data_IF_262984182638
#
_entry.id   IF_262984182638
#
_cell.length_a   1.000
_cell.length_b   1.000
_cell.length_c   1.000
_cell.angle_alpha   90.00
_cell.angle_beta   90.00
_cell.angle_gamma   90.00
#
_symmetry.space_group_name_H-M   'P 1'
#
loop_
_entity.id
_entity.type
_entity.pdbx_description
1 polymer ?
#
# COMPACT_ATOMS: atom_id res chain seq x y z
N UNK A 1 4.33 5.82 37.78
CA UNK A 1 3.79 4.63 37.69
C UNK A 1 3.55 3.91 37.12
N UNK A 2 4.36 2.74 36.65
CA UNK A 2 4.31 1.89 35.34
C UNK A 2 3.46 1.07 35.48
N UNK A 3 2.41 0.87 34.66
CA UNK A 3 1.00 -0.03 34.65
C UNK A 3 1.67 -1.06 33.80
N UNK A 4 1.31 -2.14 34.81
CA UNK A 4 1.68 -3.71 34.12
C UNK A 4 0.61 -3.77 33.05
N UNK A 5 1.18 -4.14 31.88
CA UNK A 5 0.26 -4.54 30.67
C UNK A 5 -1.07 -5.52 31.32
N UNK A 6 -1.93 -5.30 31.07
CA UNK A 6 -2.78 -6.89 30.79
C UNK A 6 -2.86 -7.40 29.72
N UNK A 7 -2.98 -8.82 30.01
CA UNK A 7 -2.80 -9.72 29.06
C UNK A 7 -4.07 -9.84 28.11
N UNK A 8 -3.47 -9.85 26.46
CA UNK A 8 -4.39 -10.26 26.01
C UNK A 8 -4.80 -11.98 25.14
N UNK A 9 -5.86 -12.40 25.03
CA UNK A 9 -5.62 -13.71 24.30
C UNK A 9 -5.11 -14.77 25.81
N UNK A 10 -4.88 -16.27 24.71
CA UNK A 10 -4.64 -17.24 26.40
C UNK A 10 -3.45 -17.54 26.38
N UNK A 11 -2.20 -17.37 25.71
CA UNK A 11 -0.71 -17.56 26.12
C UNK A 11 -0.54 -16.54 26.86
N UNK A 12 0.47 -16.76 28.49
CA UNK A 12 0.95 -15.66 29.08
C UNK A 12 2.23 -15.84 29.53
N UNK A 13 3.15 -14.73 29.23
CA UNK A 13 4.50 -14.51 29.56
C UNK A 13 5.11 -13.99 30.94
N UNK A 14 6.03 -14.72 31.79
CA UNK A 14 7.09 -14.21 32.62
C UNK A 14 6.74 -12.83 33.31
N UNK A 15 6.20 -12.29 34.30
CA UNK A 15 5.95 -11.39 34.61
C UNK A 15 7.36 -10.62 34.50
N UNK A 16 8.32 -11.36 34.94
CA UNK A 16 9.81 -10.78 34.66
C UNK A 16 10.07 -10.26 33.46
N UNK A 17 10.32 -10.84 32.43
CA UNK A 17 10.35 -10.97 31.23
C UNK A 17 9.77 -10.19 30.41
N UNK A 18 8.10 -10.13 31.03
CA UNK A 18 7.20 -8.74 30.68
C UNK A 18 7.60 -7.15 30.48
N UNK A 19 8.48 -7.18 31.71
CA UNK A 19 8.80 -5.99 32.34
C UNK A 19 9.98 -5.79 31.54
N UNK A 20 10.56 -6.65 31.21
CA UNK A 20 11.90 -6.18 31.09
C UNK A 20 11.91 -5.67 29.27
N UNK A 21 10.99 -7.09 28.40
CA UNK A 21 10.53 -6.70 26.93
C UNK A 21 9.84 -5.30 26.84
N UNK A 22 8.75 -4.87 27.81
CA UNK A 22 8.32 -3.78 27.83
C UNK A 22 9.18 -2.27 27.82
N UNK A 23 10.06 -2.27 28.54
CA UNK A 23 11.40 -1.51 28.87
C UNK A 23 11.68 -1.44 27.55
N UNK A 24 12.19 -2.65 27.11
CA UNK A 24 13.20 -2.25 25.19
C UNK A 24 12.43 -2.81 24.26
N UNK A 25 10.85 -2.40 24.51
CA UNK A 25 10.15 -2.54 23.58
C UNK A 25 10.20 -1.22 22.39
N UNK A 26 10.74 -1.39 21.11
CA UNK A 26 10.06 -0.21 20.24
C UNK A 26 9.15 0.46 20.09
N UNK A 27 8.86 1.61 20.64
CA UNK A 27 7.48 2.39 20.32
C UNK A 27 7.06 2.61 19.27
N UNK A 28 5.75 2.62 18.46
CA UNK A 28 6.07 3.39 17.39
C UNK A 28 4.35 4.00 17.59
N UNK A 29 3.86 4.80 17.45
CA UNK A 29 2.72 5.71 18.50
C UNK A 29 2.47 5.19 19.16
N UNK A 30 0.74 4.59 19.64
CA UNK A 30 0.50 4.56 20.79
C UNK A 30 0.93 2.71 21.23
N UNK A 31 1.31 2.09 20.47
CA UNK A 31 2.19 1.02 20.00
C UNK A 31 3.34 0.41 20.77
N UNK A 32 3.64 -0.66 20.27
CA UNK A 32 4.79 -1.49 20.38
C UNK A 32 5.56 -2.74 20.30
N UNK A 33 6.89 -2.55 19.55
CA UNK A 33 7.28 -4.29 19.11
C UNK A 33 8.05 -4.68 20.12
N UNK A 34 7.72 -5.48 21.10
CA UNK A 34 8.77 -6.36 22.00
C UNK A 34 9.83 -7.58 21.09
N UNK A 35 10.73 -7.66 21.70
CA UNK A 35 11.21 -9.05 21.36
C UNK A 35 10.21 -10.58 21.53
N UNK A 36 9.33 -10.05 22.74
CA UNK A 36 8.80 -11.74 22.98
C UNK A 36 7.00 -11.44 23.06
N UNK A 37 6.76 -9.87 22.58
CA UNK A 37 5.30 -9.81 22.74
C UNK A 37 5.24 -8.38 21.96
N UNK A 38 3.46 -8.44 21.08
CA UNK A 38 3.24 -7.36 20.88
C UNK A 38 2.36 -5.83 21.59
N UNK A 39 2.61 -4.88 21.96
CA UNK A 39 2.15 -4.42 22.95
C UNK A 39 1.02 -3.01 22.38
N UNK A 40 -0.05 -3.27 22.83
CA UNK A 40 -1.32 -2.81 21.85
C UNK A 40 -1.94 -1.56 22.79
N UNK A 41 -2.53 -0.61 22.48
CA UNK A 41 -3.22 0.37 23.90
C UNK A 41 -4.97 0.04 23.90
N UNK A 42 -4.91 0.27 24.89
CA UNK A 42 -6.61 0.66 25.16
C UNK A 42 -7.00 2.23 24.63
N UNK A 43 -7.90 2.51 24.71
CA UNK A 43 -8.49 4.05 24.13
C UNK A 43 -8.11 4.98 24.96
N UNK A 44 -7.80 5.14 25.64
CA UNK A 44 -6.68 5.87 26.44
C UNK A 44 -5.73 6.02 27.00
N UNK A 45 -5.04 4.56 26.89
CA UNK A 45 -3.68 4.16 27.70
C UNK A 45 -2.74 3.56 26.47
N UNK A 46 -1.44 4.08 26.17
CA UNK A 46 -0.73 3.59 25.18
C UNK A 46 -0.06 2.27 25.89
N UNK A 47 0.24 0.90 25.15
CA UNK A 47 0.70 -0.30 25.64
C UNK A 47 -0.13 -0.54 26.79
N UNK A 48 -1.48 -0.80 26.87
CA UNK A 48 -2.13 -1.21 28.16
C UNK A 48 -2.17 -2.84 28.27
N UNK A 49 -2.12 -3.16 26.68
CA UNK A 49 -2.15 -4.86 26.34
C UNK A 49 -0.91 -5.37 25.96
N UNK A 50 -0.42 -6.74 26.16
CA UNK A 50 0.47 -7.41 25.42
C UNK A 50 -0.31 -8.69 25.23
N UNK A 51 0.76 -9.01 24.48
CA UNK A 51 -0.24 -10.92 23.24
C UNK A 51 1.39 -10.93 22.84
N UNK A 52 1.90 -12.08 23.29
CA UNK A 52 3.02 -12.79 22.64
C UNK A 52 2.41 -13.25 21.01
N UNK A 53 4.06 -13.25 20.31
CA UNK A 53 3.72 -13.52 18.88
C UNK A 53 3.20 -14.38 18.60
N UNK A 54 3.26 -15.43 19.69
CA UNK A 54 2.61 -17.08 18.95
C UNK A 54 1.51 -17.31 19.74
N UNK A 55 0.76 -16.39 19.97
CA UNK A 55 -0.62 -16.11 19.64
C UNK A 55 -1.62 -15.62 18.47
N UNK A 56 -0.34 -14.70 17.49
CA UNK A 56 -0.85 -14.02 16.97
C UNK A 56 -0.97 -14.09 15.47
N UNK A 57 -2.32 -14.46 15.02
CA UNK A 57 -2.87 -15.10 14.22
C UNK A 57 -2.35 -14.01 12.77
N UNK A 58 -2.49 -13.07 12.69
CA UNK A 58 -2.74 -11.73 11.51
C UNK A 58 -2.68 -10.51 12.10
N UNK A 59 -1.81 -9.55 11.34
CA UNK A 59 -1.96 -8.08 11.88
C UNK A 59 -2.10 -7.23 10.76
N UNK A 60 -2.66 -6.66 10.22
CA UNK A 60 -2.92 -5.44 9.30
C UNK A 60 -3.41 -4.40 9.39
N UNK A 61 -3.46 -3.64 8.30
CA UNK A 61 -3.73 -2.24 8.85
C UNK A 61 -5.55 -1.55 7.68
N UNK A 62 -6.41 -1.83 8.53
CA UNK A 62 -8.04 -1.13 7.66
C UNK A 62 -7.97 0.39 8.13
N UNK A 63 -8.41 1.05 7.18
CA UNK A 63 -8.84 2.05 6.71
C UNK A 63 -10.46 2.17 6.29
N UNK A 64 -10.97 2.81 8.04
CA UNK A 64 -12.39 3.53 7.71
C UNK A 64 -12.70 4.73 7.24
N UNK A 65 -13.53 4.95 6.26
CA UNK A 65 -14.04 6.50 5.98
C UNK A 65 -15.16 6.69 6.93
N UNK A 66 -15.52 7.85 7.19
CA UNK A 66 -16.23 8.04 7.83
C UNK A 66 -17.12 9.38 6.98
N UNK A 67 -18.44 9.12 6.58
CA UNK A 67 -19.18 9.98 5.82
C UNK A 67 -19.60 10.76 7.12
N UNK A 68 -19.21 11.41 7.70
CA UNK A 68 -19.73 12.77 8.45
C UNK A 68 -20.28 14.12 8.39
N UNK A 69 -20.89 14.28 7.91
CA UNK A 69 -21.41 16.07 8.39
C UNK A 69 -22.90 16.56 8.28
N UNK A 70 -23.41 17.40 8.70
CA UNK A 70 -24.10 17.40 8.90
C UNK A 70 -24.91 18.11 7.66
N UNK A 71 -24.51 18.00 6.54
CA UNK A 71 -24.66 18.52 5.38
C UNK A 71 -24.52 17.48 4.13
N UNK A 72 -24.07 16.39 4.31
CA UNK A 72 -23.87 15.54 3.27
C UNK A 72 -22.64 15.61 2.48
N UNK A 73 -22.25 16.64 2.38
CA UNK A 73 -21.06 17.44 1.91
C UNK A 73 -19.50 17.59 2.96
N UNK A 74 -19.98 16.57 3.61
CA UNK A 74 -18.42 16.57 4.70
C UNK A 74 -17.01 15.86 4.07
N UNK A 75 -15.69 16.23 4.56
CA UNK A 75 -14.96 16.14 4.30
C UNK A 75 -14.63 14.53 5.07
N UNK A 76 -14.18 13.29 3.74
CA UNK A 76 -13.78 12.24 4.38
C UNK A 76 -12.80 12.48 5.33
N UNK A 77 -12.91 11.97 6.43
CA UNK A 77 -11.75 11.48 7.34
C UNK A 77 -11.52 10.22 7.07
N UNK A 78 -10.30 10.07 6.60
CA UNK A 78 -10.35 8.27 6.82
C UNK A 78 -9.38 8.44 8.00
N UNK A 79 -9.48 7.26 8.75
CA UNK A 79 -8.95 7.00 10.00
C UNK A 79 -8.51 5.88 10.21
N UNK A 80 -7.20 5.47 9.93
CA UNK A 80 -6.34 3.97 9.91
C UNK A 80 -5.97 3.48 11.36
N UNK A 81 -6.70 1.89 11.39
CA UNK A 81 -6.49 1.66 12.45
C UNK A 81 -5.56 -0.01 12.22
N UNK A 82 -4.46 -0.42 12.98
CA UNK A 82 -4.13 -1.61 13.25
C UNK A 82 -5.10 -2.41 13.60
N UNK A 83 -5.56 -3.41 12.80
CA UNK A 83 -6.44 -4.60 13.73
C UNK A 83 -4.92 -5.66 13.41
N UNK A 84 -5.38 -6.79 15.34
CA UNK A 84 -4.74 -7.94 15.49
C UNK A 84 -5.32 -9.23 15.54
N UNK A 85 -5.40 -9.75 15.22
CA UNK A 85 -6.49 -11.39 14.96
C UNK A 85 -5.37 -12.42 16.08
N UNK A 86 -6.03 -12.33 16.82
CA UNK A 86 -5.45 -13.35 18.18
C UNK A 86 -6.11 -15.00 18.19
N UNK A 87 -5.87 -15.62 18.83
CA UNK A 87 -6.76 -16.79 19.59
C UNK A 87 -8.11 -17.48 19.02
N UNK A 88 -7.67 -18.10 17.26
CA UNK A 88 -8.66 -17.86 16.29
C UNK A 88 -10.15 -17.22 16.24
N UNK A 89 -9.61 -15.55 16.02
CA UNK A 89 -10.84 -15.08 15.34
C UNK A 89 -11.12 -13.73 16.24
N UNK A 90 -10.60 -14.04 17.47
CA UNK A 90 -10.36 -12.40 18.16
C UNK A 90 -9.78 -11.30 17.70
N UNK A 91 -10.32 -10.20 17.66
CA UNK A 91 -9.64 -9.12 17.08
C UNK A 91 -9.74 -7.71 18.41
N UNK A 92 -7.96 -7.18 18.05
CA UNK A 92 -8.25 -6.33 18.85
C UNK A 92 -7.53 -5.24 17.85
N UNK A 93 -8.61 -4.02 17.62
CA UNK A 93 -8.36 -2.64 17.20
C UNK A 93 -7.35 -1.71 17.85
N UNK A 94 -6.68 -0.89 17.55
CA UNK A 94 -5.78 -0.12 17.82
C UNK A 94 -5.72 1.34 16.81
N UNK A 95 -6.04 2.32 17.80
CA UNK A 95 -6.10 3.72 17.11
C UNK A 95 -4.95 4.65 16.92
N UNK A 96 -4.41 5.00 15.73
CA UNK A 96 -3.56 5.63 15.58
C UNK A 96 -3.99 7.00 15.37
N UNK A 97 -3.17 7.68 15.52
CA UNK A 97 -3.07 9.88 15.30
C UNK A 97 -2.73 9.60 13.97
N UNK A 98 -1.47 8.99 13.43
CA UNK A 98 -0.91 9.09 12.48
C UNK A 98 -0.79 8.22 11.43
N UNK A 99 -1.54 7.57 10.70
CA UNK A 99 -1.69 6.77 10.00
C UNK A 99 -0.07 6.19 9.20
N UNK A 100 1.02 6.95 9.17
CA UNK A 100 2.03 6.52 8.67
C UNK A 100 2.94 5.86 10.36
N UNK A 101 2.22 5.75 11.35
CA UNK A 101 2.97 5.09 12.11
C UNK A 101 1.97 3.68 12.02
N UNK A 102 1.06 3.12 11.89
CA UNK A 102 0.40 2.07 11.22
C UNK A 102 1.67 1.09 10.44
N UNK A 103 2.00 2.06 9.24
CA UNK A 103 2.77 1.60 8.29
C UNK A 103 3.94 1.39 9.15
N UNK A 104 4.94 1.97 9.85
CA UNK A 104 5.79 1.95 10.27
C UNK A 104 5.87 0.29 11.27
N UNK A 105 4.69 0.24 11.57
CA UNK A 105 4.76 -0.98 12.85
C UNK A 105 4.63 -2.11 11.69
N UNK A 106 3.75 -1.86 11.28
CA UNK A 106 3.76 -3.23 10.21
C UNK A 106 4.96 -3.78 9.16
N UNK A 107 6.04 -2.27 8.83
CA UNK A 107 7.69 -2.58 8.35
C UNK A 107 8.32 -3.39 9.27
N UNK A 108 8.01 -2.59 10.72
CA UNK A 108 8.78 -3.22 11.50
C UNK A 108 8.65 -5.14 11.67
N UNK A 109 7.40 -4.92 11.98
CA UNK A 109 7.08 -6.74 12.03
C UNK A 109 7.23 -7.67 11.04
N UNK A 110 7.02 -6.96 9.81
CA UNK A 110 7.50 -8.06 8.93
C UNK A 110 8.60 -8.16 8.90
N UNK A 111 10.03 -7.40 9.34
CA UNK A 111 11.38 -7.62 9.54
C UNK A 111 11.23 -8.87 10.94
N UNK A 112 10.70 -7.98 11.76
CA UNK A 112 11.21 -9.25 13.17
C UNK A 112 10.32 -10.58 13.05
N UNK A 113 9.35 -10.20 12.35
CA UNK A 113 8.52 -11.32 12.78
C UNK A 113 7.97 -11.98 11.17
N UNK A 114 8.40 -12.34 10.09
CA UNK A 114 8.23 -12.44 9.04
C UNK A 114 7.05 -13.82 9.08
N UNK A 115 7.16 -14.54 9.82
CA UNK A 115 5.58 -15.27 10.25
C UNK A 115 4.21 -14.95 10.43
N UNK A 116 4.18 -13.90 10.40
CA UNK A 116 2.95 -13.35 10.92
C UNK A 116 2.62 -12.58 9.58
N UNK A 117 1.26 -13.52 9.30
CA UNK A 117 0.78 -12.33 7.69
C UNK A 117 0.37 -10.62 8.10
N UNK A 118 0.56 -9.92 6.92
CA UNK A 118 0.20 -9.10 7.28
C UNK A 118 -0.57 -8.38 6.44
N UNK A 119 -1.67 -9.12 5.80
CA UNK A 119 -2.76 -8.36 5.66
C UNK A 119 -3.95 -9.62 5.73
N UNK A 120 -5.15 -8.53 5.40
CA UNK A 120 -6.17 -9.13 5.86
C UNK A 120 -6.64 -10.36 4.94
N UNK A 121 -7.28 -11.23 5.38
CA UNK A 121 -7.66 -12.56 4.33
C UNK A 121 -8.85 -12.09 3.09
N UNK A 122 -9.55 -11.18 3.26
CA UNK A 122 -9.90 -10.61 1.93
C UNK A 122 -8.48 -9.46 0.95
N UNK A 123 -7.92 -8.84 1.53
CA UNK A 123 -6.53 -8.50 1.10
C UNK A 123 -5.48 -9.87 0.09
N UNK A 124 -5.22 -10.96 0.66
CA UNK A 124 -4.89 -11.93 0.29
C UNK A 124 -5.60 -12.41 -0.96
N UNK A 125 -7.15 -12.62 -0.49
CA UNK A 125 -7.76 -13.35 -2.08
C UNK A 125 -7.68 -12.38 -3.23
N UNK A 126 -7.63 -10.81 -2.96
CA UNK A 126 -7.46 -9.94 -4.06
C UNK A 126 -6.63 -10.13 -4.53
N UNK A 127 -5.33 -10.02 -3.88
CA UNK A 127 -4.03 -10.19 -4.21
C UNK A 127 -3.67 -11.38 -5.24
N UNK A 128 -3.84 -12.69 -4.99
CA UNK A 128 -4.35 -14.07 -5.29
C UNK A 128 -4.84 -14.04 -6.73
N UNK A 129 -5.99 -13.30 -6.78
CA UNK A 129 -7.35 -13.20 -7.71
C UNK A 129 -6.26 -12.30 -8.44
N UNK A 130 -5.81 -11.44 -8.31
CA UNK A 130 -4.58 -10.27 -9.31
C UNK A 130 -3.71 -10.66 -10.08
N UNK A 131 -2.57 -11.49 -9.38
CA UNK A 131 -2.05 -12.42 -9.76
C UNK A 131 -2.80 -13.39 -10.75
N UNK A 132 -3.24 -14.34 -10.08
CA UNK A 132 -4.14 -14.87 -11.15
C UNK A 132 -4.48 -14.04 -12.70
N UNK A 133 -4.80 -12.88 -12.46
CA UNK A 133 -5.55 -12.74 -13.54
C UNK A 133 -4.49 -12.24 -14.57
N UNK A 134 -3.51 -11.79 -13.98
CA UNK A 134 -1.91 -11.35 -14.47
C UNK A 134 -1.18 -12.67 -15.35
N UNK A 135 -1.40 -13.45 -14.67
CA UNK A 135 -0.92 -14.67 -14.83
C UNK A 135 -1.63 -15.09 -15.89
N UNK A 136 -3.07 -15.45 -16.24
CA UNK A 136 -4.18 -15.30 -17.22
C UNK A 136 -4.03 -14.69 -18.47
N UNK A 137 -3.78 -13.72 -18.31
CA UNK A 137 -3.47 -12.32 -19.21
C UNK A 137 -2.39 -12.61 -19.99
N UNK A 138 -2.09 -14.23 -20.60
CA UNK A 138 -1.12 -13.77 -21.79
C UNK A 138 -1.22 -12.97 -22.36
N UNK A 139 -0.54 -12.59 -22.85
CA UNK A 139 -0.11 -11.24 -24.24
C UNK A 139 -0.43 -12.21 -24.80
N UNK A 140 -1.33 -11.69 -25.96
CA UNK A 140 -1.52 -11.75 -27.19
C UNK A 140 -0.21 -12.49 -28.01
N UNK A 141 -0.11 -13.61 -28.44
CA UNK A 141 0.94 -13.74 -29.52
C UNK A 141 0.66 -12.34 -30.68
N UNK A 142 2.01 -12.27 -30.21
CA UNK A 142 2.12 -10.96 -31.51
C UNK A 142 1.45 -11.82 -32.84
N UNK A 143 0.82 -10.92 -33.88
CA UNK A 143 0.73 -11.50 -34.89
C UNK A 143 1.65 -11.50 -35.80
N UNK A 144 2.15 -12.09 -36.96
CA UNK A 144 3.00 -12.01 -37.71
C UNK A 144 3.15 -10.50 -38.48
N UNK A 145 2.53 -9.93 -38.69
CA UNK A 145 2.47 -8.57 -39.26
C UNK A 145 3.28 -7.25 -37.87
N UNK A 146 2.95 -7.59 -36.54
CA UNK A 146 2.92 -7.21 -35.29
C UNK A 146 4.43 -7.66 -35.19
N UNK A 147 4.71 -8.40 -35.81
CA UNK A 147 6.25 -9.13 -35.10
C UNK A 147 7.33 -8.04 -36.11
N UNK A 148 6.82 -8.21 -37.21
CA UNK A 148 7.14 -7.79 -38.79
C UNK A 148 7.33 -5.85 -38.63
N UNK A 149 6.52 -5.44 -37.86
CA UNK A 149 6.32 -3.95 -37.69
C UNK A 149 7.05 -3.75 -36.46
N UNK A 150 7.87 -4.75 -35.80
CA UNK A 150 8.49 -4.57 -34.27
C UNK A 150 9.81 -4.87 -34.91
N UNK A 151 10.30 -5.48 -36.00
CA UNK A 151 11.32 -5.70 -36.52
C UNK A 151 11.89 -4.15 -37.33
N UNK A 152 11.05 -3.98 -37.99
CA UNK A 152 11.04 -2.40 -39.00
C UNK A 152 11.34 -1.52 -37.94
N UNK A 153 10.52 -1.44 -37.11
CA UNK A 153 10.88 -0.21 -35.82
C UNK A 153 12.48 -0.33 -35.21
N UNK A 154 12.47 -1.86 -34.49
CA UNK A 154 13.53 -1.65 -34.29
C UNK A 154 15.13 -1.30 -35.12
N UNK A 155 15.01 -1.93 -36.58
CA UNK A 155 15.69 -1.38 -37.42
C UNK A 155 15.66 0.31 -37.88
N UNK A 156 14.80 1.06 -37.54
CA UNK A 156 14.33 2.16 -38.14
C UNK A 156 15.56 3.38 -36.40
N UNK A 157 14.86 2.54 -35.13
CA UNK A 157 15.67 3.01 -34.11
C UNK A 157 16.87 3.25 -34.06
N UNK A 158 17.88 1.90 -34.70
CA UNK A 158 19.19 1.62 -34.71
C UNK A 158 19.44 2.34 -35.97
N UNK A 159 18.89 2.91 -37.04
CA UNK A 159 19.62 3.70 -37.64
C UNK A 159 19.50 4.97 -37.68
N UNK A 160 18.08 5.95 -36.17
CA UNK A 160 18.58 6.79 -36.10
C UNK A 160 19.49 7.15 -35.02
N UNK A 161 19.68 6.07 -34.17
CA UNK A 161 20.98 6.35 -33.27
C UNK A 161 22.35 6.34 -34.00
N UNK A 162 22.62 5.94 -34.76
CA UNK A 162 24.01 5.73 -35.90
C UNK A 162 23.69 7.33 -36.28
N UNK A 163 23.15 7.91 -36.77
CA UNK A 163 22.62 9.45 -37.21
C UNK A 163 21.88 10.43 -36.87
N UNK A 164 22.35 10.84 -35.56
CA UNK A 164 21.66 11.83 -34.33
C UNK A 164 21.11 12.93 -35.15
N UNK A 165 21.70 13.45 -36.56
CA UNK A 165 21.42 14.61 -37.06
C UNK A 165 19.91 14.35 -37.76
N UNK A 166 19.73 13.23 -38.33
CA UNK A 166 18.38 12.91 -38.67
C UNK A 166 17.37 12.62 -38.03
N UNK A 167 17.98 12.16 -36.40
CA UNK A 167 16.48 11.89 -35.76
C UNK A 167 16.47 13.18 -34.67
N UNK A 168 17.71 14.57 -34.70
CA UNK A 168 16.74 16.01 -34.37
C UNK A 168 16.07 16.37 -35.55
N UNK A 169 15.66 16.24 -36.65
CA UNK A 169 15.96 16.62 -38.06
C UNK A 169 14.43 16.35 -37.40
N UNK A 170 13.78 15.16 -37.36
CA UNK A 170 13.01 14.36 -37.28
C UNK A 170 12.09 14.74 -36.34
N UNK A 171 12.57 14.75 -35.33
CA UNK A 171 12.05 15.51 -34.12
C UNK A 171 11.37 16.89 -33.76
N UNK A 172 12.25 17.82 -34.97
CA UNK A 172 12.16 19.10 -35.00
C UNK A 172 10.63 19.30 -36.02
N UNK A 173 11.13 18.34 -37.43
CA UNK A 173 9.97 18.06 -38.15
C UNK A 173 8.65 17.63 -37.47
N UNK A 174 8.29 16.90 -36.51
CA UNK A 174 7.26 16.57 -35.58
C UNK A 174 6.60 17.79 -34.99
N UNK A 175 7.67 18.17 -34.34
CA UNK A 175 7.44 19.55 -33.40
C UNK A 175 6.25 20.62 -34.24
N UNK A 176 6.85 20.94 -35.41
CA UNK A 176 6.30 21.83 -36.30
C UNK A 176 5.29 21.12 -36.68
N UNK A 177 5.25 19.94 -37.36
CA UNK A 177 3.53 19.41 -37.04
C UNK A 177 2.73 19.62 -36.39
N UNK A 178 2.84 19.28 -35.06
CA UNK A 178 2.20 19.17 -33.44
C UNK A 178 1.68 20.47 -33.27
N UNK A 179 3.19 21.60 -33.74
CA UNK A 179 1.95 23.15 -33.32
C UNK A 179 1.32 23.80 -34.72
N UNK A 180 1.54 22.82 -35.90
CA UNK A 180 0.73 23.46 -37.00
C UNK A 180 -0.85 22.82 -36.57
N UNK A 181 -0.83 21.52 -36.16
CA UNK A 181 -2.58 21.00 -35.89
C UNK A 181 -2.85 21.78 -34.48
N UNK A 182 -1.77 22.15 -33.69
CA UNK A 182 -2.52 22.70 -32.44
C UNK A 182 -3.17 24.39 -33.10
N UNK A 183 -2.33 25.13 -34.29
CA UNK A 183 -2.69 26.55 -34.72
C UNK A 183 -4.12 26.64 -35.78
N UNK A 184 -4.66 25.25 -35.93
CA UNK A 184 -5.83 25.41 -36.64
C UNK A 184 -6.96 26.03 -36.30
N UNK A 185 -7.29 26.88 -36.17
CA UNK A 185 -8.18 27.42 -35.26
C UNK A 185 -9.71 27.05 -35.67
N UNK A 186 -9.88 26.13 -36.78
CA UNK A 186 -10.95 25.58 -37.04
C UNK A 186 -11.81 24.65 -36.27
N UNK A 187 -10.68 24.03 -35.26
CA UNK A 187 -10.91 22.69 -34.41
C UNK A 187 -11.71 22.98 -33.02
N UNK A 188 -11.37 24.89 -32.88
CA UNK A 188 -12.07 25.89 -31.58
C UNK A 188 -12.84 26.08 -31.97
N UNK A 189 -13.84 26.43 -32.96
CA UNK A 189 -14.50 27.00 -33.89
C UNK A 189 -15.79 25.30 -33.71
N UNK A 190 -15.31 24.24 -34.26
CA UNK A 190 -16.07 23.23 -34.45
C UNK A 190 -16.32 22.44 -33.15
N UNK A 191 -15.67 22.59 -32.11
CA UNK A 191 -16.14 22.37 -30.86
C UNK A 191 -16.88 23.24 -29.96
N UNK A 192 -16.77 24.44 -30.21
CA UNK A 192 -17.67 25.56 -29.49
C UNK A 192 -19.08 25.11 -30.14
N UNK A 193 -19.29 25.27 -31.86
CA UNK A 193 -20.75 25.07 -32.30
C UNK A 193 -21.39 23.11 -32.15
N UNK A 194 -20.59 22.75 -31.38
CA UNK A 194 -20.81 21.00 -30.85
C UNK A 194 -21.83 21.43 -29.27
N UNK A 195 -21.59 22.40 -28.44
CA UNK A 195 -22.24 22.76 -27.17
C UNK A 195 -23.10 24.02 -27.47
#
# INVERSE_FOLDING_TARGET
MIFKPAQLGMAKLDPQELEADKKACRKIGPCGVGKKALYLNSFYIDRRYYLPYGSITRVFKRVAMSSGGFSGKGVFASMAYLVVEYDGGKQKQCNFKDERDVDKLLEVLAKEQPQIPLLSEAGEQALQKKEAEKAARKLPELTDEAKHSVTVLRKAQEYLEEKPELAEELSAAERRKRAQLKSKPVYRYVALAIF
#
